data_IF_694040560849
#
_entry.id   IF_694040560849
#
_cell.length_a   1.000
_cell.length_b   1.000
_cell.length_c   1.000
_cell.angle_alpha   90.00
_cell.angle_beta   90.00
_cell.angle_gamma   90.00
#
_symmetry.space_group_name_H-M   'P 1'
#
loop_
_entity.id
_entity.type
_entity.pdbx_description
1 polymer ?
#
# COMPACT_ATOMS: atom_id res chain seq x y z
N UNK A 1 -71.88 -32.91 4.18
CA UNK A 1 -70.63 -32.04 4.72
C UNK A 1 -69.41 -32.40 4.46
N UNK A 2 -69.24 -31.93 3.40
CA UNK A 2 -67.45 -32.21 2.67
C UNK A 2 -66.35 -31.35 3.24
N UNK A 3 -64.95 -31.67 3.71
CA UNK A 3 -64.21 -31.33 3.90
C UNK A 3 -63.48 -30.94 2.98
N UNK A 4 -63.29 -29.57 2.53
CA UNK A 4 -62.69 -29.15 1.46
C UNK A 4 -61.05 -29.49 1.94
N UNK A 5 -60.15 -30.01 1.23
CA UNK A 5 -58.93 -30.13 1.35
C UNK A 5 -57.71 -29.07 1.20
N UNK A 6 -57.96 -27.88 2.06
CA UNK A 6 -56.51 -27.16 2.35
C UNK A 6 -55.54 -27.86 1.54
N UNK A 7 -55.01 -27.58 0.50
CA UNK A 7 -53.63 -28.13 0.05
C UNK A 7 -52.34 -27.82 0.23
N UNK A 8 -51.67 -28.66 1.36
CA UNK A 8 -50.64 -27.74 1.47
C UNK A 8 -49.40 -27.58 0.66
N UNK A 9 -49.14 -28.62 -0.50
CA UNK A 9 -48.34 -28.96 -1.44
C UNK A 9 -48.35 -27.41 -2.55
N UNK A 10 -49.19 -26.73 -2.34
CA UNK A 10 -49.05 -25.54 -2.66
C UNK A 10 -47.91 -24.68 -2.14
N UNK A 11 -48.66 -24.35 -0.72
CA UNK A 11 -46.74 -24.02 -0.22
C UNK A 11 -45.91 -24.63 -0.19
N UNK A 12 -45.81 -25.66 -0.27
CA UNK A 12 -44.23 -26.23 -0.28
C UNK A 12 -43.41 -25.67 -1.60
N UNK A 13 -44.38 -25.99 -2.39
CA UNK A 13 -43.32 -25.65 -3.73
C UNK A 13 -42.76 -23.80 -3.74
N UNK A 14 -43.97 -22.68 -3.30
CA UNK A 14 -43.75 -21.30 -3.00
C UNK A 14 -42.78 -21.17 -2.13
N UNK A 15 -42.95 -22.35 -0.68
CA UNK A 15 -41.60 -22.05 0.11
C UNK A 15 -40.13 -22.59 -0.13
N UNK A 16 -40.17 -23.41 -1.48
CA UNK A 16 -39.17 -23.95 -1.97
C UNK A 16 -38.21 -22.93 -3.01
N UNK A 17 -39.32 -21.97 -3.79
CA UNK A 17 -38.98 -20.99 -5.23
C UNK A 17 -38.03 -19.83 -3.74
N UNK A 18 -39.34 -19.33 -2.98
CA UNK A 18 -38.43 -18.26 -2.31
C UNK A 18 -36.99 -19.01 -1.91
N UNK A 19 -37.09 -20.34 -0.83
CA UNK A 19 -36.03 -20.67 0.01
C UNK A 19 -34.88 -20.21 -1.35
N UNK A 20 -35.13 -20.88 -2.72
CA UNK A 20 -33.98 -20.91 -3.97
C UNK A 20 -33.73 -19.29 -4.41
N UNK A 21 -34.53 -18.78 -4.00
CA UNK A 21 -34.28 -17.11 -4.52
C UNK A 21 -33.72 -16.02 -3.01
N UNK A 22 -33.71 -16.30 -2.15
CA UNK A 22 -32.77 -16.05 -1.20
C UNK A 22 -31.61 -16.71 -1.18
N UNK A 23 -31.52 -18.41 -1.75
CA UNK A 23 -30.24 -18.61 -1.49
C UNK A 23 -28.93 -18.22 -2.64
N UNK A 24 -29.69 -18.08 -3.68
CA UNK A 24 -28.83 -17.10 -4.94
C UNK A 24 -28.80 -16.11 -4.62
N UNK A 25 -29.44 -14.93 -4.07
CA UNK A 25 -29.55 -13.75 -3.86
C UNK A 25 -27.79 -13.33 -2.75
N UNK A 26 -27.87 -14.28 -1.84
CA UNK A 26 -27.44 -14.82 -0.63
C UNK A 26 -25.93 -15.03 -1.27
N UNK A 27 -25.90 -16.34 -2.58
CA UNK A 27 -24.72 -16.67 -2.59
C UNK A 27 -23.81 -15.17 -3.40
N UNK A 28 -24.71 -14.65 -4.36
CA UNK A 28 -24.55 -13.71 -5.28
C UNK A 28 -23.59 -12.67 -4.44
N UNK A 29 -23.84 -12.33 -3.61
CA UNK A 29 -23.51 -11.23 -2.61
C UNK A 29 -21.97 -11.75 -1.78
N UNK A 30 -21.86 -13.36 -1.23
CA UNK A 30 -20.78 -13.43 -0.80
C UNK A 30 -20.04 -13.64 -1.86
N UNK A 31 -20.30 -13.80 -2.94
CA UNK A 31 -19.43 -13.83 -4.22
C UNK A 31 -18.64 -12.55 -4.32
N UNK A 32 -19.45 -11.33 -4.87
CA UNK A 32 -19.78 -10.12 -4.55
C UNK A 32 -18.27 -9.66 -2.99
N UNK A 33 -18.99 -10.20 -2.23
CA UNK A 33 -18.15 -9.93 -0.89
C UNK A 33 -16.77 -10.28 -1.05
N UNK A 34 -16.41 -11.31 -1.59
CA UNK A 34 -15.21 -12.26 -1.79
C UNK A 34 -14.25 -11.67 -3.03
N UNK A 35 -14.38 -10.96 -4.00
CA UNK A 35 -14.26 -10.20 -4.89
C UNK A 35 -13.76 -9.02 -4.42
N UNK A 36 -14.49 -8.26 -3.44
CA UNK A 36 -13.92 -7.18 -3.03
C UNK A 36 -13.28 -7.47 -1.94
N UNK A 37 -12.98 -8.32 -0.95
CA UNK A 37 -11.69 -8.59 -0.04
C UNK A 37 -11.00 -8.49 -0.72
N UNK A 38 -10.73 -9.62 -2.33
CA UNK A 38 -9.06 -10.01 -2.78
C UNK A 38 -8.93 -8.68 -3.48
N UNK A 39 -9.83 -7.42 -3.93
CA UNK A 39 -9.27 -6.62 -4.56
C UNK A 39 -8.18 -5.48 -3.79
N UNK A 40 -9.12 -5.53 -2.53
CA UNK A 40 -8.22 -4.89 -1.36
C UNK A 40 -6.98 -5.48 -0.98
N UNK A 41 -7.41 -6.91 -0.44
CA UNK A 41 -6.04 -7.62 -0.19
C UNK A 41 -5.07 -7.07 -0.99
N UNK A 42 -4.94 -7.54 -2.54
CA UNK A 42 -3.93 -7.39 -3.54
C UNK A 42 -3.44 -6.00 -3.06
N UNK A 43 -4.45 -4.81 -3.30
CA UNK A 43 -4.29 -3.28 -3.31
C UNK A 43 -3.35 -3.45 -1.69
N UNK A 44 -3.34 -4.04 -0.80
CA UNK A 44 -2.78 -3.86 0.57
C UNK A 44 -1.59 -4.48 0.47
N UNK A 45 -1.11 -5.07 -0.13
CA UNK A 45 0.10 -6.42 -0.43
C UNK A 45 1.14 -5.62 -1.00
N UNK A 46 0.03 -4.91 -2.08
CA UNK A 46 1.40 -3.99 -3.15
C UNK A 46 1.76 -2.52 -2.46
N UNK A 47 0.78 -1.97 -1.43
CA UNK A 47 1.19 -1.15 -0.65
C UNK A 47 2.36 -1.57 0.17
N UNK A 48 1.83 -2.64 0.43
CA UNK A 48 3.08 -3.10 1.79
C UNK A 48 4.51 -3.33 1.31
N UNK A 49 4.65 -4.06 0.26
CA UNK A 49 5.80 -4.26 -0.73
C UNK A 49 6.62 -3.22 -1.16
N UNK A 50 5.83 -1.81 -1.69
CA UNK A 50 6.36 -0.33 -1.88
C UNK A 50 7.08 0.39 -0.35
N UNK A 51 6.52 0.11 0.79
CA UNK A 51 6.73 0.60 2.17
C UNK A 51 7.90 -0.22 2.50
N UNK A 52 8.05 -1.41 2.14
CA UNK A 52 9.34 -1.89 2.83
C UNK A 52 10.47 -1.59 2.06
N UNK A 53 10.30 -1.85 0.66
CA UNK A 53 11.30 -1.06 -0.69
C UNK A 53 11.64 -0.41 0.18
N UNK A 54 11.08 0.80 0.11
CA UNK A 54 10.95 2.17 0.41
C UNK A 54 11.92 2.07 1.77
N UNK A 55 11.59 1.45 2.97
CA UNK A 55 12.63 1.42 4.47
C UNK A 55 13.51 0.67 4.03
N UNK A 56 13.99 -0.14 3.08
CA UNK A 56 15.06 -1.22 2.50
C UNK A 56 16.60 0.20 2.34
N UNK A 57 15.68 0.92 1.21
CA UNK A 57 16.29 1.98 0.84
C UNK A 57 16.79 3.30 1.53
N UNK A 58 15.96 3.24 2.38
CA UNK A 58 16.21 4.24 3.52
C UNK A 58 17.45 4.00 4.13
N UNK A 59 17.29 3.10 4.60
CA UNK A 59 17.61 2.36 5.41
C UNK A 59 19.21 2.09 5.11
N UNK A 60 19.29 1.65 4.02
CA UNK A 60 20.39 1.28 3.16
C UNK A 60 21.42 2.42 2.55
N UNK A 61 20.46 4.18 2.46
CA UNK A 61 21.35 5.48 2.05
C UNK A 61 21.81 5.52 3.68
N UNK A 62 21.21 5.58 4.48
CA UNK A 62 21.45 5.97 5.96
C UNK A 62 22.41 5.59 6.36
N UNK A 63 22.78 4.34 6.02
CA UNK A 63 24.12 3.43 6.53
C UNK A 63 25.38 3.63 6.18
N UNK A 64 25.06 4.77 4.96
CA UNK A 64 26.66 4.58 4.06
C UNK A 64 27.22 5.89 4.66
N UNK A 65 28.52 5.36 5.38
CA UNK A 65 29.56 5.91 5.95
C UNK A 65 30.09 7.11 5.55
N UNK A 66 30.00 6.75 3.58
CA UNK A 66 30.27 8.02 2.39
C UNK A 66 29.15 9.04 2.30
N UNK A 67 28.15 9.16 3.02
CA UNK A 67 26.97 10.02 3.07
C UNK A 67 27.82 11.07 2.18
N UNK A 68 27.16 11.98 1.18
CA UNK A 68 27.30 13.31 0.17
C UNK A 68 26.42 13.61 0.01
N UNK A 69 26.06 15.00 -0.19
CA UNK A 69 24.59 15.52 -0.59
C UNK A 69 24.43 15.24 -2.06
N UNK A 70 23.26 14.59 -2.46
CA UNK A 70 23.24 14.50 -4.02
C UNK A 70 21.63 13.97 -4.46
N UNK A 71 21.48 13.75 -5.41
CA UNK A 71 20.28 13.44 -6.37
C UNK A 71 20.70 12.63 -7.03
N UNK A 72 19.86 11.43 -6.84
CA UNK A 72 20.08 10.13 -7.48
C UNK A 72 18.75 9.19 -8.04
N UNK A 73 18.19 8.37 -8.75
CA UNK A 73 17.45 7.47 -8.87
C UNK A 73 17.52 6.39 -8.87
N UNK A 74 16.93 5.39 -8.93
CA UNK A 74 17.32 3.82 -9.18
C UNK A 74 16.57 3.60 -10.51
N UNK A 75 17.13 2.22 -11.08
CA UNK A 75 16.13 1.93 -12.29
C UNK A 75 15.27 1.07 -11.65
N UNK A 76 14.32 1.58 -13.10
CA UNK A 76 12.74 1.12 -12.81
C UNK A 76 12.89 -0.52 -12.81
N UNK A 77 12.03 -1.08 -11.83
CA UNK A 77 12.06 -2.11 -12.08
C UNK A 77 10.47 -2.77 -12.83
N UNK A 78 10.48 -4.29 -13.05
CA UNK A 78 9.20 -4.84 -13.82
C UNK A 78 8.27 -4.44 -14.28
N UNK A 79 7.94 -3.14 -13.19
CA UNK A 79 6.88 -2.77 -12.90
C UNK A 79 6.66 -1.29 -12.90
N UNK A 80 7.54 -0.83 -13.55
CA UNK A 80 8.28 0.43 -13.44
C UNK A 80 7.98 1.24 -12.37
N UNK A 81 8.14 0.90 -11.25
CA UNK A 81 8.41 1.21 -9.84
C UNK A 81 10.35 1.71 -9.59
N UNK A 82 10.73 2.74 -9.34
CA UNK A 82 11.79 3.33 -8.89
C UNK A 82 11.99 4.12 -7.80
N UNK A 83 12.78 4.74 -7.10
CA UNK A 83 13.37 5.48 -6.27
C UNK A 83 14.16 6.72 -6.09
N UNK A 84 13.57 8.09 -6.08
CA UNK A 84 14.16 9.02 -6.07
C UNK A 84 15.04 9.47 -4.90
N UNK A 85 15.98 9.64 -4.42
CA UNK A 85 17.01 9.36 -3.53
C UNK A 85 17.61 10.86 -3.50
N UNK A 86 17.39 11.66 -2.38
CA UNK A 86 17.42 13.44 -2.03
C UNK A 86 18.13 13.10 -1.41
N UNK A 87 19.53 13.67 -0.80
CA UNK A 87 20.56 13.65 0.25
C UNK A 87 20.98 15.59 0.56
N UNK A 88 20.45 16.04 1.62
CA UNK A 88 20.86 17.70 1.73
C UNK A 88 21.58 17.59 2.94
N UNK A 89 22.61 18.35 2.61
CA UNK A 89 23.38 18.88 4.37
C UNK A 89 22.48 19.31 5.09
N UNK A 90 22.41 19.25 6.80
CA UNK A 90 21.40 20.38 7.43
C UNK A 90 22.46 20.64 8.05
N UNK A 91 22.17 22.20 8.71
CA UNK A 91 23.05 22.82 9.34
C UNK A 91 22.54 23.15 10.68
N UNK A 92 22.13 22.20 11.71
CA UNK A 92 21.52 22.10 12.95
C UNK A 92 22.34 22.39 13.90
N UNK A 93 22.18 23.19 15.34
CA UNK A 93 22.59 22.95 16.02
C UNK A 93 21.97 22.79 17.70
N UNK A 94 22.50 22.14 18.52
CA UNK A 94 21.62 21.68 19.64
C UNK A 94 21.83 22.71 20.50
N UNK A 95 20.74 22.46 21.87
CA UNK A 95 20.73 23.23 22.89
C UNK A 95 21.37 23.63 23.81
N UNK A 96 23.03 23.45 23.37
CA UNK A 96 23.78 23.56 24.16
C UNK A 96 25.20 25.16 23.00
N UNK A 97 24.26 25.30 22.32
CA UNK A 97 24.70 25.88 20.83
C UNK A 97 25.86 25.29 19.83
N UNK A 98 26.28 24.38 19.99
CA UNK A 98 27.13 23.67 18.97
C UNK A 98 26.15 23.38 17.64
N UNK A 99 27.57 23.73 17.12
CA UNK A 99 26.68 23.18 15.53
C UNK A 99 26.95 21.34 15.15
N UNK A 100 26.04 20.65 15.43
CA UNK A 100 25.77 19.50 14.75
C UNK A 100 26.50 19.32 13.12
N UNK A 101 27.86 18.96 13.12
CA UNK A 101 28.32 18.55 11.82
C UNK A 101 27.95 17.90 11.44
N UNK A 102 27.93 17.79 10.11
CA UNK A 102 27.69 16.35 8.97
C UNK A 102 26.18 15.40 9.47
N UNK A 103 25.53 16.59 9.71
CA UNK A 103 24.02 16.40 9.69
C UNK A 103 23.56 16.42 8.06
N UNK A 104 22.68 15.24 7.41
CA UNK A 104 22.32 15.04 6.39
C UNK A 104 20.86 14.72 6.51
N UNK A 105 19.53 14.86 5.75
CA UNK A 105 18.53 14.67 6.06
C UNK A 105 18.44 13.78 4.09
N UNK A 106 17.86 12.63 4.37
CA UNK A 106 17.64 12.05 3.60
C UNK A 106 16.38 11.90 3.24
N UNK A 107 15.86 12.12 1.70
CA UNK A 107 14.22 11.92 1.54
C UNK A 107 14.65 10.74 0.66
N UNK A 108 13.36 9.76 0.66
CA UNK A 108 13.46 8.82 -0.66
C UNK A 108 11.88 8.64 -0.61
N UNK A 109 11.47 8.80 -1.96
CA UNK A 109 10.66 9.13 -2.42
C UNK A 109 10.10 7.54 -3.59
N UNK A 110 9.24 6.86 -3.35
CA UNK A 110 9.00 6.17 -4.09
C UNK A 110 8.15 6.77 -5.27
N UNK A 111 8.34 6.33 -6.54
CA UNK A 111 7.92 6.97 -7.85
C UNK A 111 7.62 5.58 -9.14
N UNK A 112 6.54 5.69 -9.74
CA UNK A 112 6.12 4.75 -10.49
C UNK A 112 5.83 5.41 -11.87
N UNK A 113 6.29 4.96 -13.04
CA UNK A 113 6.40 5.39 -14.06
C UNK A 113 5.21 4.90 -15.11
N UNK A 114 4.24 6.03 -15.03
CA UNK A 114 2.99 5.75 -15.65
C UNK A 114 3.23 5.91 -16.91
N UNK A 115 2.39 5.10 -18.09
CA UNK A 115 2.91 5.48 -19.91
C UNK A 115 2.36 6.13 -20.16
N UNK A 116 1.76 7.10 -19.67
CA UNK A 116 1.35 8.89 -20.18
C UNK A 116 2.27 9.49 -19.76
N UNK A 117 3.66 8.92 -19.30
CA UNK A 117 4.73 10.11 -19.44
C UNK A 117 4.66 10.99 -18.18
N UNK A 118 3.88 10.83 -17.08
CA UNK A 118 3.74 11.44 -15.80
C UNK A 118 4.12 9.97 -14.48
N UNK A 119 5.24 10.22 -13.81
CA UNK A 119 5.10 9.63 -12.85
C UNK A 119 4.30 10.35 -11.26
N UNK A 120 3.73 9.21 -11.09
CA UNK A 120 2.91 9.22 -9.99
C UNK A 120 3.65 9.02 -8.68
N UNK A 121 3.55 9.86 -7.75
CA UNK A 121 4.31 9.22 -6.63
C UNK A 121 3.37 8.38 -5.35
N UNK A 122 4.24 7.04 -5.12
CA UNK A 122 2.86 6.20 -4.82
C UNK A 122 3.60 7.13 -3.10
N UNK A 123 4.44 7.04 -2.47
CA UNK A 123 4.50 7.40 -1.07
C UNK A 123 6.30 8.17 -1.22
N UNK A 124 6.58 8.69 0.12
CA UNK A 124 8.11 8.92 0.66
C UNK A 124 7.89 9.28 1.83
N UNK A 125 9.63 8.88 2.47
CA UNK A 125 10.05 8.50 3.80
C UNK A 125 11.24 10.03 4.17
N UNK A 126 11.20 10.46 4.92
CA UNK A 126 12.59 11.50 5.39
C UNK A 126 12.89 11.14 6.61
N UNK A 127 14.29 11.04 7.01
CA UNK A 127 15.10 10.75 7.71
C UNK A 127 16.45 12.09 8.13
N UNK A 128 16.57 12.28 9.11
CA UNK A 128 17.81 12.51 9.56
C UNK A 128 19.27 11.58 9.45
N UNK A 129 19.97 11.68 9.38
CA UNK A 129 21.54 10.58 8.72
C UNK A 129 22.58 11.88 9.09
N UNK A 130 23.67 10.93 10.26
CA UNK A 130 24.76 11.16 10.96
C UNK A 130 25.53 10.00 10.68
N UNK A 131 26.98 10.20 9.68
CA UNK A 131 27.85 9.15 9.72
C UNK A 131 28.71 8.90 10.91
N UNK A 132 29.01 10.10 11.56
CA UNK A 132 30.09 10.10 12.62
C UNK A 132 28.91 9.32 13.74
N UNK A 133 28.12 9.05 14.04
CA UNK A 133 27.63 8.43 15.28
C UNK A 133 27.48 7.03 15.25
N UNK A 134 27.97 6.43 14.05
CA UNK A 134 27.80 4.62 14.04
C UNK A 134 28.88 4.03 14.74
#
# INVERSE_FOLDING_TARGET
MHPEPSSPRAFTLFELLMAMALFTMAAVSLAEALNLISLTVSESIDDAEVRESLRATLLEVTRDTALTAETRETNPDEQGLYFRIEVDRVDLKNEDGQTLDNLFEVKVTALRQVRAGRDEVLDSATTLANPNLL
#
